data_IF_620386617413
#
_entry.id   IF_620386617413
#
_cell.length_a   1.000
_cell.length_b   1.000
_cell.length_c   1.000
_cell.angle_alpha   90.00
_cell.angle_beta   90.00
_cell.angle_gamma   90.00
#
_symmetry.space_group_name_H-M   'P 1'
#
loop_
_entity.id
_entity.type
_entity.pdbx_description
1 polymer ?
#
# COMPACT_ATOMS: atom_id res chain seq x y z
N UNK A 1 -52.10 71.84 11.30
CA UNK A 1 -51.44 72.30 11.47
C UNK A 1 -50.07 72.79 10.64
N UNK A 2 -50.22 73.42 9.89
CA UNK A 2 -49.73 75.13 9.57
C UNK A 2 -47.97 74.40 9.08
N UNK A 3 -47.88 74.53 7.75
CA UNK A 3 -47.54 75.25 6.77
C UNK A 3 -46.01 76.10 7.10
N UNK A 4 -45.12 75.55 6.52
CA UNK A 4 -45.08 77.28 5.51
C UNK A 4 -44.14 76.53 4.21
N UNK A 5 -44.39 76.59 2.77
CA UNK A 5 -43.39 77.04 1.80
C UNK A 5 -42.92 78.34 1.56
N UNK A 6 -41.14 77.94 1.43
CA UNK A 6 -40.64 79.20 0.65
C UNK A 6 -39.98 79.12 -0.09
N UNK A 7 -40.70 78.99 -1.31
CA UNK A 7 -40.38 79.26 -2.74
C UNK A 7 -39.60 80.81 -2.78
N UNK A 8 -38.25 80.38 -3.60
CA UNK A 8 -37.37 81.44 -3.40
C UNK A 8 -36.92 81.57 -4.77
N UNK A 9 -36.94 82.82 -5.34
CA UNK A 9 -37.01 83.01 -6.95
C UNK A 9 -35.77 82.84 -7.73
N UNK A 10 -35.95 82.80 -8.96
CA UNK A 10 -34.72 82.36 -9.65
C UNK A 10 -34.58 84.23 -10.72
N UNK A 11 -33.28 84.77 -10.31
CA UNK A 11 -32.42 85.61 -11.41
C UNK A 11 -32.77 85.33 -12.71
N UNK A 12 -32.91 86.59 -13.47
CA UNK A 12 -32.98 86.37 -14.67
C UNK A 12 -31.56 86.26 -15.57
N UNK A 13 -31.43 86.16 -16.40
CA UNK A 13 -30.57 86.21 -17.76
C UNK A 13 -30.30 87.64 -17.82
N UNK A 14 -29.12 88.16 -18.16
CA UNK A 14 -28.16 89.18 -19.20
C UNK A 14 -26.70 89.39 -18.74
N UNK A 15 -25.74 88.54 -19.46
CA UNK A 15 -24.92 89.54 -20.48
C UNK A 15 -24.10 88.65 -21.10
N UNK A 16 -23.76 88.75 -22.39
CA UNK A 16 -22.84 88.89 -23.11
C UNK A 16 -21.57 88.28 -23.31
N UNK A 17 -21.01 87.30 -23.97
CA UNK A 17 -20.21 86.41 -23.88
C UNK A 17 -19.61 87.85 -25.01
N UNK A 18 -17.79 87.74 -24.74
CA UNK A 18 -16.87 88.29 -25.91
C UNK A 18 -16.29 87.34 -26.60
N UNK A 19 -16.54 86.78 -27.63
CA UNK A 19 -16.01 85.96 -28.67
C UNK A 19 -14.67 86.20 -28.72
N UNK A 20 -13.82 85.38 -28.37
CA UNK A 20 -12.40 85.02 -28.28
C UNK A 20 -12.29 84.24 -29.57
N UNK A 21 -11.65 84.82 -31.09
CA UNK A 21 -11.10 84.59 -32.37
C UNK A 21 -9.64 84.12 -31.79
N UNK A 22 -9.39 82.71 -31.98
CA UNK A 22 -8.09 82.41 -32.01
C UNK A 22 -7.63 82.42 -33.71
N UNK A 23 -6.75 82.99 -33.53
CA UNK A 23 -5.89 82.74 -35.38
C UNK A 23 -5.49 81.30 -35.84
N UNK A 24 -5.82 80.71 -36.50
CA UNK A 24 -4.99 79.85 -36.85
C UNK A 24 -3.38 79.73 -37.16
N UNK A 25 -2.85 79.00 -36.62
CA UNK A 25 -1.38 79.08 -36.67
C UNK A 25 -1.59 76.92 -37.11
N UNK A 26 -1.22 76.99 -38.41
CA UNK A 26 -0.32 75.89 -39.40
C UNK A 26 0.44 75.17 -38.66
N UNK A 27 0.87 74.39 -38.10
CA UNK A 27 1.71 73.62 -38.55
C UNK A 27 1.99 71.91 -38.06
N UNK A 28 2.21 70.96 -38.05
CA UNK A 28 2.80 70.01 -38.06
C UNK A 28 3.21 69.60 -36.19
N UNK A 29 2.70 67.72 -36.55
CA UNK A 29 2.97 67.51 -35.31
C UNK A 29 2.39 66.10 -34.77
N UNK A 30 2.00 65.12 -35.81
CA UNK A 30 1.88 63.70 -34.76
C UNK A 30 2.51 63.79 -33.83
N UNK A 31 2.04 63.45 -32.89
CA UNK A 31 2.25 62.83 -30.99
C UNK A 31 1.52 62.16 -30.98
N UNK A 32 1.45 60.89 -31.64
CA UNK A 32 1.39 59.43 -31.04
C UNK A 32 1.38 59.60 -29.99
N UNK A 33 0.33 59.98 -28.80
CA UNK A 33 0.39 58.99 -27.78
C UNK A 33 0.29 57.81 -27.60
N UNK A 34 1.80 57.15 -27.78
CA UNK A 34 2.32 55.99 -27.22
C UNK A 34 1.35 55.66 -25.82
N UNK A 35 1.01 54.28 -25.58
CA UNK A 35 -0.08 54.29 -24.52
C UNK A 35 1.82 54.14 -23.59
N UNK A 36 1.69 54.19 -22.77
CA UNK A 36 2.83 53.51 -21.68
C UNK A 36 2.88 51.95 -21.41
N UNK A 37 4.11 51.35 -22.07
CA UNK A 37 4.11 49.60 -21.97
C UNK A 37 4.97 49.87 -20.86
N UNK A 38 4.96 50.67 -20.06
CA UNK A 38 5.94 49.75 -18.64
C UNK A 38 5.03 49.43 -17.70
N UNK A 39 3.65 49.61 -17.58
CA UNK A 39 3.10 49.03 -16.50
C UNK A 39 2.81 47.48 -16.26
N UNK A 40 2.48 46.63 -17.94
CA UNK A 40 2.85 45.71 -17.95
C UNK A 40 3.65 44.70 -17.91
N UNK A 41 4.92 45.32 -17.83
CA UNK A 41 6.30 44.51 -17.73
C UNK A 41 6.54 44.21 -15.95
N UNK A 42 6.23 45.24 -15.22
CA UNK A 42 6.44 45.25 -13.82
C UNK A 42 5.45 44.13 -12.74
N UNK A 43 3.92 44.06 -13.44
CA UNK A 43 3.17 42.67 -13.13
C UNK A 43 3.62 42.25 -13.91
N UNK A 44 4.12 41.32 -15.12
CA UNK A 44 4.39 40.03 -15.38
C UNK A 44 5.64 40.03 -14.19
N UNK A 45 7.04 40.88 -13.73
CA UNK A 45 7.44 40.74 -12.75
C UNK A 45 6.96 39.71 -11.48
N UNK A 46 5.82 40.90 -10.95
CA UNK A 46 5.26 40.50 -9.69
C UNK A 46 4.94 39.17 -9.73
N UNK A 47 4.03 38.86 -10.85
CA UNK A 47 3.31 37.68 -10.99
C UNK A 47 4.31 36.26 -11.13
N UNK A 48 5.39 36.49 -12.20
CA UNK A 48 6.62 35.56 -11.75
C UNK A 48 7.36 35.35 -10.42
N UNK A 49 7.15 36.64 -9.33
CA UNK A 49 7.90 36.67 -8.58
C UNK A 49 6.35 35.77 -7.77
N UNK A 50 5.53 35.67 -7.35
CA UNK A 50 4.54 35.11 -6.78
C UNK A 50 4.76 33.85 -7.17
N UNK A 51 4.87 33.26 -8.70
CA UNK A 51 4.40 32.00 -8.47
C UNK A 51 5.59 31.19 -8.13
N UNK A 52 6.88 32.02 -7.99
CA UNK A 52 8.02 31.40 -7.78
C UNK A 52 8.20 31.45 -6.28
N UNK A 53 7.66 32.45 -5.42
CA UNK A 53 7.55 32.01 -3.63
C UNK A 53 6.39 30.79 -3.36
N UNK A 54 5.11 30.81 -4.55
CA UNK A 54 4.30 29.79 -4.38
C UNK A 54 5.29 28.35 -5.05
N UNK A 55 5.58 28.46 -5.65
CA UNK A 55 6.36 26.96 -5.80
C UNK A 55 7.19 26.49 -5.07
N UNK A 56 8.19 27.57 -4.61
CA UNK A 56 9.22 27.49 -3.47
C UNK A 56 8.17 27.01 -2.27
N UNK A 57 7.23 27.44 -1.74
CA UNK A 57 6.25 27.03 -0.64
C UNK A 57 5.96 25.24 -0.92
N UNK A 58 5.35 24.88 -2.09
CA UNK A 58 4.96 23.95 -2.43
C UNK A 58 5.87 22.69 -2.27
N UNK A 59 7.35 23.15 -2.96
CA UNK A 59 8.20 22.51 -2.32
C UNK A 59 8.26 22.03 -1.04
N UNK A 60 8.49 23.30 -0.48
CA UNK A 60 8.65 22.90 1.02
C UNK A 60 7.95 22.32 1.74
N UNK A 61 6.18 22.03 1.38
CA UNK A 61 5.64 21.54 1.74
C UNK A 61 5.39 20.26 1.93
N UNK A 62 5.83 19.63 0.49
CA UNK A 62 6.28 18.18 -0.22
C UNK A 62 7.26 17.57 0.67
N UNK A 63 8.55 18.70 1.17
CA UNK A 63 9.34 17.93 1.78
C UNK A 63 8.77 17.66 3.16
N UNK A 64 8.26 18.73 3.83
CA UNK A 64 7.72 18.42 5.44
C UNK A 64 6.89 17.42 4.84
N UNK A 65 5.59 17.02 4.16
CA UNK A 65 4.71 15.81 4.30
C UNK A 65 5.64 14.21 4.38
N UNK A 66 6.65 14.53 3.24
CA UNK A 66 7.25 13.37 3.05
C UNK A 66 8.17 12.94 4.78
N UNK A 67 8.45 13.87 5.03
CA UNK A 67 9.49 13.78 6.31
C UNK A 67 8.68 13.32 7.34
N UNK A 68 7.03 13.57 7.33
CA UNK A 68 6.12 13.64 8.44
C UNK A 68 5.53 12.72 8.03
N UNK A 69 4.53 12.02 7.31
CA UNK A 69 4.13 11.21 6.88
C UNK A 69 4.32 9.80 7.15
N UNK A 70 5.73 9.32 7.14
CA UNK A 70 6.01 7.85 7.46
C UNK A 70 5.91 8.10 8.99
N UNK A 71 6.42 8.68 9.84
CA UNK A 71 6.34 8.63 11.18
C UNK A 71 4.54 8.34 11.80
N UNK A 72 4.14 8.86 11.22
CA UNK A 72 2.26 9.36 11.21
C UNK A 72 1.79 7.49 11.08
N UNK A 73 2.26 7.12 9.93
CA UNK A 73 1.51 5.88 9.29
C UNK A 73 2.31 4.73 10.56
N UNK A 74 3.68 4.80 10.38
CA UNK A 74 4.04 4.16 11.65
C UNK A 74 3.66 3.43 12.91
N UNK A 75 3.07 5.16 13.42
CA UNK A 75 2.76 4.90 15.28
C UNK A 75 1.82 4.41 15.10
N UNK A 76 0.84 4.54 13.67
CA UNK A 76 -0.59 3.84 13.85
C UNK A 76 -0.35 2.64 13.80
N UNK A 77 0.27 2.38 12.91
CA UNK A 77 0.63 0.50 12.48
C UNK A 77 1.27 0.04 13.59
N UNK A 78 2.07 0.55 14.51
CA UNK A 78 2.34 0.08 15.92
C UNK A 78 1.67 0.20 16.94
N UNK A 79 0.56 1.01 17.02
CA UNK A 79 -0.33 0.48 18.01
C UNK A 79 -1.30 -0.13 17.98
N UNK A 80 -2.19 -0.34 16.14
CA UNK A 80 -3.31 -1.11 15.66
C UNK A 80 -2.67 -2.46 16.14
N UNK A 81 -1.60 -2.89 15.57
CA UNK A 81 -0.60 -4.62 15.57
C UNK A 81 -0.33 -4.63 17.13
N UNK A 82 -0.22 -3.67 18.03
CA UNK A 82 0.09 -3.99 19.28
C UNK A 82 1.74 -4.15 19.59
N UNK A 83 2.48 -3.88 18.72
CA UNK A 83 3.73 -4.00 17.70
C UNK A 83 4.82 -3.27 19.10
N UNK A 84 6.12 -3.75 19.17
CA UNK A 84 7.06 -3.31 19.75
C UNK A 84 7.39 -1.89 19.40
N UNK A 85 7.71 -0.78 20.24
CA UNK A 85 7.87 0.78 19.74
C UNK A 85 8.86 1.14 18.96
N UNK A 86 10.20 -0.03 19.18
CA UNK A 86 11.36 0.05 18.68
C UNK A 86 11.04 -0.80 17.52
N UNK A 87 9.98 -1.64 16.77
CA UNK A 87 9.69 -2.00 15.26
C UNK A 87 10.24 -1.25 14.53
N UNK A 88 11.14 -1.70 13.60
CA UNK A 88 11.73 -0.81 12.64
C UNK A 88 10.78 -1.05 11.07
N UNK A 89 9.66 -0.31 11.23
CA UNK A 89 8.81 -0.26 9.83
C UNK A 89 9.61 0.85 8.96
N UNK A 90 9.47 0.78 7.59
CA UNK A 90 9.92 1.43 6.29
C UNK A 90 8.30 1.94 5.76
N UNK A 91 8.21 3.44 5.91
CA UNK A 91 6.86 3.31 5.18
C UNK A 91 7.46 4.44 3.89
N UNK A 92 6.90 3.79 2.55
CA UNK A 92 6.89 4.86 1.73
C UNK A 92 5.48 5.71 0.90
N UNK A 93 5.46 6.08 0.25
CA UNK A 93 4.00 6.86 -0.07
C UNK A 93 4.73 7.70 -1.53
N UNK A 94 4.03 7.03 -2.81
CA UNK A 94 4.55 7.42 -3.89
C UNK A 94 3.62 8.61 -4.39
N UNK A 95 4.10 9.52 -5.32
CA UNK A 95 3.67 10.93 -6.34
C UNK A 95 4.06 11.53 -5.51
N UNK A 96 3.26 13.24 -5.65
CA UNK A 96 3.29 14.10 -5.02
C UNK A 96 2.17 14.07 -4.17
N UNK A 97 2.87 14.32 -2.49
CA UNK A 97 2.04 13.84 -1.20
C UNK A 97 0.84 15.49 -1.19
N UNK A 98 1.18 16.57 -1.74
CA UNK A 98 0.39 17.49 -1.33
C UNK A 98 -0.59 17.60 -1.67
N UNK A 99 -1.02 16.98 -3.46
CA UNK A 99 -2.36 17.20 -3.92
C UNK A 99 -2.99 16.01 -3.34
N UNK A 100 -2.57 14.90 -2.66
CA UNK A 100 -3.12 13.44 -3.00
C UNK A 100 -3.65 14.12 -1.21
N UNK A 101 -2.99 14.23 -0.40
CA UNK A 101 -3.63 14.95 1.31
C UNK A 101 -4.51 15.78 1.22
N UNK A 102 -4.72 16.89 -0.28
CA UNK A 102 -5.54 17.53 -0.46
C UNK A 102 -6.68 17.10 -0.50
N UNK A 103 -6.96 16.05 -1.94
CA UNK A 103 -7.79 14.95 -2.58
C UNK A 103 -8.27 13.96 -1.45
N UNK A 104 -7.54 13.75 -0.26
CA UNK A 104 -8.19 12.63 0.88
C UNK A 104 -7.76 11.30 0.30
N UNK A 105 -6.94 11.31 -0.59
CA UNK A 105 -6.53 9.78 -1.38
C UNK A 105 -4.84 9.74 -1.17
N UNK A 106 -4.21 8.71 -0.92
CA UNK A 106 -2.77 7.92 -1.09
C UNK A 106 -3.25 7.63 -2.35
N UNK A 107 -2.02 7.37 -3.47
CA UNK A 107 -2.32 6.76 -4.80
C UNK A 107 -1.34 5.42 -4.57
N UNK A 108 -0.34 5.05 -3.73
CA UNK A 108 0.45 4.07 -3.10
C UNK A 108 1.12 4.38 -1.88
N UNK A 109 1.00 3.44 -1.04
CA UNK A 109 1.69 3.32 -0.13
C UNK A 109 2.30 1.54 0.13
N UNK A 110 3.63 1.96 0.40
CA UNK A 110 4.28 0.53 0.86
C UNK A 110 5.00 0.67 2.54
N UNK A 111 4.41 -0.25 2.87
CA UNK A 111 4.88 -0.63 3.95
C UNK A 111 5.96 -1.81 4.14
N UNK A 112 7.29 -1.46 4.49
CA UNK A 112 7.87 -2.97 4.70
C UNK A 112 8.87 -2.89 6.14
N UNK A 113 9.28 -4.23 6.60
CA UNK A 113 9.70 -4.50 7.86
C UNK A 113 10.42 -6.17 7.14
N UNK A 114 11.60 -5.72 7.58
CA UNK A 114 12.47 -7.37 7.47
C UNK A 114 12.51 -8.13 8.37
N UNK A 115 11.92 -7.45 9.90
CA UNK A 115 11.34 -8.73 10.68
C UNK A 115 10.31 -8.27 11.73
N UNK A 116 8.92 -9.09 11.63
CA UNK A 116 7.69 -8.75 12.02
C UNK A 116 7.91 -10.08 13.01
N UNK A 117 7.69 -10.05 14.53
CA UNK A 117 7.40 -11.60 15.12
C UNK A 117 5.71 -10.79 15.51
N UNK A 118 5.03 -12.33 15.03
CA UNK A 118 3.69 -12.21 14.98
C UNK A 118 3.14 -13.59 15.42
N UNK A 119 2.82 -13.98 16.71
CA UNK A 119 2.10 -14.94 17.26
C UNK A 119 3.32 -15.90 17.42
N UNK A 120 4.41 -15.69 17.36
CA UNK A 120 5.76 -16.26 17.53
C UNK A 120 6.19 -16.50 16.60
N UNK A 121 6.27 -16.08 15.31
CA UNK A 121 6.58 -16.10 13.83
C UNK A 121 7.20 -14.98 13.37
N UNK A 122 8.44 -15.14 12.97
CA UNK A 122 9.12 -13.73 12.61
C UNK A 122 9.59 -13.98 11.42
N UNK A 123 9.21 -12.92 10.63
CA UNK A 123 9.75 -12.96 9.13
C UNK A 123 9.28 -11.79 8.67
N UNK A 124 9.79 -11.31 7.77
CA UNK A 124 10.22 -10.31 6.88
C UNK A 124 8.70 -10.23 6.28
N UNK A 125 8.12 -8.79 6.46
CA UNK A 125 6.66 -8.54 5.44
C UNK A 125 7.11 -6.86 4.74
N UNK A 126 6.06 -7.25 3.21
CA UNK A 126 6.26 -5.69 2.22
C UNK A 126 4.70 -6.13 2.57
N UNK A 127 4.03 -4.45 2.11
CA UNK A 127 2.48 -4.41 2.19
C UNK A 127 2.74 -3.25 0.83
N UNK A 128 2.30 -3.19 -0.02
CA UNK A 128 1.44 -2.47 -0.78
C UNK A 128 0.00 -1.87 -1.28
N UNK A 129 -0.10 -1.05 -0.38
CA UNK A 129 -2.01 -0.47 -0.44
C UNK A 129 -1.85 0.62 -1.46
N UNK A 130 -2.69 0.60 -2.16
CA UNK A 130 -3.17 1.56 -3.31
C UNK A 130 -4.73 1.82 -3.11
N UNK A 131 -4.81 3.85 -3.45
CA UNK A 131 -5.92 4.40 -3.21
C UNK A 131 -6.44 4.55 -1.66
N UNK A 132 -5.19 4.76 -0.95
CA UNK A 132 -5.65 4.81 0.76
C UNK A 132 -6.51 6.01 0.99
N UNK A 133 -7.61 5.53 1.87
CA UNK A 133 -8.65 6.74 2.02
C UNK A 133 -7.89 7.84 3.17
N UNK A 134 -7.53 8.88 3.41
CA UNK A 134 -6.99 9.42 4.05
C UNK A 134 -8.19 9.64 5.22
N UNK A 135 -9.55 9.91 4.88
CA UNK A 135 -10.91 10.05 5.88
C UNK A 135 -11.69 8.96 5.79
N UNK A 136 -11.16 8.02 5.83
CA UNK A 136 -11.55 6.67 6.16
C UNK A 136 -12.57 6.49 4.91
N UNK A 137 -12.63 4.64 4.40
CA UNK A 137 -13.34 4.24 3.39
C UNK A 137 -12.93 2.86 2.80
N UNK A 138 -12.78 2.67 1.83
CA UNK A 138 -12.62 1.68 1.43
C UNK A 138 -11.05 1.56 0.40
N UNK A 139 -9.89 0.74 0.79
CA UNK A 139 -8.68 1.09 -0.33
C UNK A 139 -9.42 0.44 -1.37
N UNK A 140 -8.28 1.03 -2.42
CA UNK A 140 -8.87 0.60 -3.82
C UNK A 140 -8.27 -0.81 -3.83
N UNK A 141 -7.22 -1.35 -3.66
CA UNK A 141 -6.74 -2.67 -3.66
C UNK A 141 -5.54 -2.78 -2.47
N UNK A 142 -4.90 -4.10 -2.24
CA UNK A 142 -3.96 -4.14 -0.99
C UNK A 142 -3.18 -5.60 -1.59
N UNK A 143 -1.95 -5.74 -1.69
CA UNK A 143 -1.31 -6.76 -1.26
C UNK A 143 -0.18 -6.90 -0.70
N UNK A 144 0.30 -8.40 -0.51
CA UNK A 144 1.35 -8.20 0.45
C UNK A 144 2.35 -9.67 0.65
N UNK A 145 3.77 -9.74 0.25
CA UNK A 145 4.63 -10.47 0.27
C UNK A 145 5.05 -11.12 2.10
N UNK A 146 5.01 -11.78 2.20
CA UNK A 146 5.54 -12.55 3.35
C UNK A 146 6.78 -13.38 3.44
N UNK A 147 7.65 -13.05 4.11
CA UNK A 147 9.06 -14.28 4.00
C UNK A 147 9.89 -14.84 5.58
N UNK A 148 9.26 -15.73 5.09
CA UNK A 148 9.66 -16.59 6.45
C UNK A 148 11.03 -17.37 6.73
N UNK A 149 12.04 -17.33 6.78
CA UNK A 149 13.18 -18.61 7.02
C UNK A 149 12.74 -20.06 7.43
N UNK A 150 13.50 -20.56 7.18
CA UNK A 150 13.10 -22.33 7.59
C UNK A 150 13.30 -22.80 9.16
N UNK A 151 14.02 -21.89 9.74
CA UNK A 151 14.11 -21.86 11.52
C UNK A 151 13.02 -21.85 12.39
N UNK A 152 11.97 -20.75 11.41
CA UNK A 152 10.74 -20.33 12.15
C UNK A 152 9.87 -22.25 12.04
N UNK A 153 9.89 -22.75 11.25
CA UNK A 153 9.10 -23.85 10.59
C UNK A 153 9.67 -24.87 11.83
N UNK A 154 10.59 -24.93 12.12
CA UNK A 154 11.51 -25.77 13.21
C UNK A 154 10.95 -25.67 14.56
N UNK A 155 10.95 -24.34 14.61
CA UNK A 155 10.69 -24.06 16.26
C UNK A 155 8.98 -24.12 16.21
N UNK A 156 8.34 -23.89 15.24
CA UNK A 156 7.15 -24.13 15.19
C UNK A 156 6.44 -25.89 15.64
N UNK A 157 6.61 -26.25 14.83
CA UNK A 157 7.00 -28.02 14.92
C UNK A 157 7.00 -28.57 16.05
N UNK A 158 8.12 -27.83 16.75
CA UNK A 158 8.61 -28.27 18.04
C UNK A 158 7.54 -28.88 19.29
N UNK A 159 6.58 -27.46 18.79
CA UNK A 159 5.04 -27.42 20.06
C UNK A 159 4.47 -28.18 19.55
N UNK A 160 4.02 -29.08 18.71
CA UNK A 160 3.35 -29.61 17.86
C UNK A 160 3.22 -31.37 18.62
N UNK A 161 2.48 -32.44 19.10
CA UNK A 161 2.31 -33.59 19.15
C UNK A 161 3.07 -34.26 18.05
N UNK A 162 3.12 -34.03 16.78
CA UNK A 162 3.57 -34.58 15.65
C UNK A 162 5.25 -34.71 15.46
N UNK A 163 5.04 -36.13 14.76
CA UNK A 163 6.67 -36.96 15.23
C UNK A 163 7.44 -36.17 13.72
N UNK A 164 7.61 -34.62 13.76
CA UNK A 164 7.94 -34.14 13.18
C UNK A 164 9.35 -33.71 13.75
N UNK A 165 10.68 -33.67 13.25
CA UNK A 165 12.37 -33.53 13.91
C UNK A 165 12.47 -31.99 12.98
N UNK A 166 12.23 -32.04 11.78
CA UNK A 166 13.30 -30.79 10.76
C UNK A 166 12.02 -30.68 9.67
N UNK A 167 12.13 -29.48 9.02
CA UNK A 167 11.61 -29.03 7.97
C UNK A 167 13.37 -28.23 6.96
N UNK A 168 13.47 -28.57 6.13
CA UNK A 168 14.33 -28.26 5.23
C UNK A 168 13.38 -27.64 4.11
N UNK A 169 13.81 -26.23 3.45
CA UNK A 169 13.49 -25.77 2.41
C UNK A 169 14.34 -25.44 1.59
N UNK A 170 14.07 -26.31 0.13
CA UNK A 170 15.16 -26.54 -1.02
C UNK A 170 14.24 -26.16 -2.28
N UNK A 171 14.03 -24.61 -2.48
CA UNK A 171 13.95 -23.89 -3.87
C UNK A 171 13.79 -25.50 -5.23
N UNK A 172 12.57 -25.88 -5.48
CA UNK A 172 11.44 -25.10 -5.54
C UNK A 172 10.47 -26.01 -3.85
N UNK A 173 11.30 -26.74 -3.15
CA UNK A 173 10.47 -27.79 -2.64
C UNK A 173 10.94 -27.64 -1.00
N UNK A 174 9.80 -27.80 -0.13
CA UNK A 174 10.05 -27.89 1.50
C UNK A 174 10.41 -29.84 1.88
N UNK A 175 11.14 -30.30 2.48
CA UNK A 175 11.50 -31.39 3.32
C UNK A 175 10.93 -31.42 4.47
N UNK A 176 10.13 -32.33 5.24
CA UNK A 176 9.79 -32.84 6.13
C UNK A 176 10.17 -33.74 6.68
N UNK A 177 11.07 -33.96 7.84
CA UNK A 177 11.57 -35.18 8.28
C UNK A 177 10.92 -35.26 9.53
N UNK A 178 10.83 -36.83 9.92
CA UNK A 178 10.61 -37.21 11.45
C UNK A 178 10.78 -38.56 11.51
N UNK A 179 10.18 -39.11 12.58
CA UNK A 179 10.67 -40.84 12.42
C UNK A 179 9.15 -41.04 13.25
N UNK A 180 8.92 -42.88 12.44
CA UNK A 180 7.90 -43.36 12.92
C UNK A 180 8.23 -44.67 13.90
N UNK A 181 7.74 -44.98 15.25
CA UNK A 181 7.99 -45.61 15.85
C UNK A 181 7.34 -47.33 15.41
N UNK A 182 7.49 -48.05 14.80
CA UNK A 182 7.10 -49.30 14.37
C UNK A 182 7.74 -50.64 15.37
N UNK A 183 6.87 -51.05 15.93
CA UNK A 183 7.41 -52.31 16.98
C UNK A 183 8.79 -51.89 17.91
N UNK A 184 8.83 -50.47 18.43
CA UNK A 184 9.93 -50.19 19.75
C UNK A 184 11.04 -49.48 18.58
N UNK A 185 11.47 -49.63 17.04
CA UNK A 185 12.04 -48.81 16.03
C UNK A 185 11.63 -47.73 15.49
N UNK A 186 12.65 -46.81 15.92
CA UNK A 186 12.30 -45.41 15.27
C UNK A 186 12.83 -45.72 13.75
N UNK A 187 12.16 -46.06 12.74
CA UNK A 187 11.90 -45.08 11.48
C UNK A 187 11.85 -43.64 11.00
N UNK A 188 13.43 -43.38 10.40
CA UNK A 188 13.09 -42.26 10.34
C UNK A 188 12.08 -41.81 8.54
N UNK A 189 11.66 -41.35 8.51
CA UNK A 189 11.23 -40.60 7.45
C UNK A 189 10.76 -39.23 6.98
N UNK A 190 10.71 -39.29 5.60
CA UNK A 190 11.14 -37.77 4.84
C UNK A 190 10.15 -37.08 3.77
N UNK A 191 8.87 -36.60 4.04
CA UNK A 191 8.27 -36.39 2.89
C UNK A 191 8.68 -35.08 2.15
N UNK A 192 9.15 -34.89 1.19
CA UNK A 192 9.30 -33.72 -0.09
C UNK A 192 8.03 -33.40 -0.63
N UNK A 193 7.84 -32.11 -0.64
CA UNK A 193 6.49 -31.15 -1.65
C UNK A 193 6.76 -30.09 -2.07
N UNK A 194 6.12 -29.94 -3.36
CA UNK A 194 6.18 -28.62 -3.92
C UNK A 194 5.09 -27.84 -3.34
N UNK A 195 4.97 -27.02 -2.48
CA UNK A 195 3.84 -25.97 -2.21
C UNK A 195 3.20 -24.93 -3.55
N UNK A 196 2.33 -25.11 -3.54
CA UNK A 196 1.54 -23.94 -4.07
C UNK A 196 0.09 -23.46 -3.52
N UNK A 197 -0.66 -22.51 -4.87
CA UNK A 197 -1.73 -22.08 -4.29
C UNK A 197 -2.67 -22.50 -5.16
N UNK A 198 -4.14 -22.98 -4.97
CA UNK A 198 -5.18 -23.24 -6.37
C UNK A 198 -6.12 -21.87 -4.94
N UNK A 199 -6.48 -21.26 -5.99
CA UNK A 199 -8.96 -21.23 -5.51
C UNK A 199 -8.14 -20.60 -4.20
N UNK A 200 -7.35 -20.22 -3.41
CA UNK A 200 -7.04 -19.19 -2.06
C UNK A 200 -6.52 -20.30 -1.08
N UNK A 201 -6.46 -21.88 -1.76
CA UNK A 201 -6.18 -22.84 -0.77
C UNK A 201 -4.54 -23.40 -1.05
N UNK A 202 -3.99 -23.97 0.45
CA UNK A 202 -3.17 -24.27 0.16
C UNK A 202 -2.97 -25.32 -0.66
N UNK A 203 -1.53 -25.72 -1.90
CA UNK A 203 -1.53 -26.93 -2.55
C UNK A 203 -0.16 -27.49 -2.17
N UNK A 204 -0.48 -28.52 -2.02
CA UNK A 204 0.99 -29.56 -1.66
C UNK A 204 0.92 -30.76 -2.55
N UNK A 205 2.11 -30.78 -3.34
CA UNK A 205 2.67 -31.82 -4.21
C UNK A 205 3.52 -32.61 -3.90
N UNK A 206 3.43 -33.61 -3.45
CA UNK A 206 4.46 -34.74 -3.11
C UNK A 206 5.34 -34.85 -4.12
N UNK A 207 6.67 -34.83 -4.00
CA UNK A 207 8.11 -35.09 -4.90
C UNK A 207 8.77 -36.28 -4.62
N UNK A 208 8.42 -36.36 -3.00
CA UNK A 208 9.81 -37.28 -3.02
C UNK A 208 9.07 -37.94 -1.36
N UNK A 209 9.31 -39.62 -1.34
CA UNK A 209 9.41 -40.07 0.03
C UNK A 209 10.37 -40.42 0.53
N UNK A 210 11.12 -40.58 1.56
CA UNK A 210 12.29 -41.15 2.40
C UNK A 210 12.05 -42.24 3.37
N UNK A 211 12.36 -43.48 3.09
CA UNK A 211 11.39 -44.57 4.59
C UNK A 211 13.06 -45.20 5.25
N UNK A 212 13.38 -45.06 6.48
CA UNK A 212 14.72 -45.72 7.07
C UNK A 212 15.59 -45.66 5.96
N UNK A 213 15.75 -44.63 5.32
CA UNK A 213 17.13 -43.74 4.27
C UNK A 213 16.80 -44.41 2.96
N UNK A 214 15.69 -45.39 2.53
CA UNK A 214 15.56 -45.60 1.07
C UNK A 214 14.72 -44.35 0.80
N UNK A 215 15.05 -43.71 -0.42
CA UNK A 215 14.65 -42.79 -1.25
C UNK A 215 13.77 -43.01 -2.37
N UNK A 216 12.61 -43.29 -2.56
CA UNK A 216 11.90 -43.11 -2.97
C UNK A 216 10.31 -41.94 -3.91
N UNK A 217 10.70 -42.05 -5.17
CA UNK A 217 9.77 -41.39 -6.30
C UNK A 217 8.87 -41.27 -5.88
N UNK A 218 8.17 -40.22 -5.84
CA UNK A 218 6.14 -40.27 -5.75
C UNK A 218 5.70 -41.22 -7.04
N UNK A 219 6.21 -40.88 -8.02
CA UNK A 219 5.96 -41.47 -9.21
C UNK A 219 6.28 -43.50 -9.02
N UNK A 220 7.40 -43.81 -8.18
CA UNK A 220 7.31 -45.20 -7.75
C UNK A 220 6.46 -45.92 -6.73
N UNK A 221 6.34 -44.78 -5.94
CA UNK A 221 5.40 -45.31 -4.76
C UNK A 221 3.88 -45.73 -5.55
N UNK A 222 3.43 -44.57 -5.83
CA UNK A 222 2.60 -44.58 -6.59
C UNK A 222 2.19 -45.98 -7.68
N UNK A 223 3.10 -46.70 -8.63
CA UNK A 223 3.11 -47.64 -9.58
C UNK A 223 3.15 -48.94 -8.32
N UNK A 224 4.37 -48.75 -7.49
CA UNK A 224 4.39 -49.91 -6.24
C UNK A 224 3.01 -50.55 -5.20
N UNK A 225 2.47 -49.37 -5.11
CA UNK A 225 1.65 -49.60 -3.60
C UNK A 225 -0.04 -49.62 -4.34
N UNK A 226 -0.09 -49.35 -5.91
CA UNK A 226 -1.49 -49.37 -6.33
C UNK A 226 -2.51 -48.28 -5.95
N UNK A 227 -3.47 -48.33 -5.72
CA UNK A 227 -4.26 -47.62 -4.82
C UNK A 227 -3.94 -46.85 -3.59
N UNK A 228 -3.44 -46.93 -2.95
CA UNK A 228 -2.53 -46.22 -1.98
C UNK A 228 -1.71 -45.67 -2.13
N UNK A 229 -0.52 -46.21 -2.76
CA UNK A 229 0.64 -45.07 -3.75
C UNK A 229 0.13 -44.08 -4.51
N UNK A 230 -1.22 -44.38 -5.50
CA UNK A 230 -1.74 -42.91 -5.66
C UNK A 230 -2.34 -42.11 -4.85
N UNK A 231 -2.97 -42.56 -3.69
CA UNK A 231 -3.32 -41.57 -2.74
C UNK A 231 -2.08 -41.23 -2.45
N UNK A 232 -1.22 -41.57 -2.08
CA UNK A 232 -0.28 -40.55 -1.21
C UNK A 232 0.72 -39.76 -2.08
N UNK A 233 0.58 -40.07 -3.34
CA UNK A 233 1.24 -38.57 -4.52
C UNK A 233 0.47 -37.81 -5.20
N UNK A 234 -0.97 -38.02 -4.64
CA UNK A 234 -1.87 -37.14 -4.97
C UNK A 234 -1.42 -35.61 -4.46
N UNK A 235 -1.49 -34.41 -5.35
CA UNK A 235 -2.04 -33.07 -4.82
C UNK A 235 -2.84 -33.08 -3.37
N UNK A 236 -2.57 -32.48 -2.85
CA UNK A 236 -3.04 -32.32 -1.38
C UNK A 236 -4.04 -31.06 -1.23
N UNK A 237 -4.83 -30.53 -1.27
CA UNK A 237 -5.29 -29.35 -1.10
C UNK A 237 -6.00 -29.21 0.10
N UNK A 238 -5.59 -28.10 0.69
CA UNK A 238 -5.97 -27.76 2.36
C UNK A 238 -6.45 -26.45 2.10
N UNK A 239 -7.50 -26.14 3.09
CA UNK A 239 -8.52 -25.01 2.73
C UNK A 239 -7.83 -24.13 3.88
N UNK A 240 -7.20 -23.26 4.58
CA UNK A 240 -6.37 -22.57 5.26
C UNK A 240 -7.31 -21.05 5.30
N UNK A 241 -8.73 -21.22 4.81
CA UNK A 241 -9.13 -20.01 5.08
C UNK A 241 -10.27 -19.57 6.40
N UNK A 242 -10.25 -20.58 7.42
CA UNK A 242 -10.51 -20.27 8.79
C UNK A 242 -9.38 -19.88 9.15
N UNK A 243 -8.35 -20.00 8.99
CA UNK A 243 -6.88 -19.61 9.79
C UNK A 243 -6.58 -18.03 9.27
N UNK A 244 -7.19 -17.57 8.20
CA UNK A 244 -6.90 -16.17 7.95
C UNK A 244 -8.53 -15.58 7.84
N UNK A 245 -7.82 -13.96 8.07
CA UNK A 245 -9.01 -13.19 7.86
C UNK A 245 -9.98 -13.34 7.01
N UNK A 246 -11.26 -13.33 6.59
CA UNK A 246 -12.14 -13.66 5.31
C UNK A 246 -11.91 -12.23 4.38
N UNK A 247 -11.56 -11.26 4.75
CA UNK A 247 -10.63 -10.20 3.94
C UNK A 247 -9.42 -10.36 2.92
N UNK A 248 -8.83 -11.43 4.06
CA UNK A 248 -7.24 -12.06 2.66
C UNK A 248 -7.36 -13.40 2.17
N UNK A 249 -6.57 -13.15 1.48
CA UNK A 249 -6.57 -14.14 -0.02
C UNK A 249 -5.29 -14.64 -0.11
N UNK A 250 -5.04 -16.24 -0.21
CA UNK A 250 -3.84 -16.57 -0.70
C UNK A 250 -3.53 -16.62 -2.01
N UNK A 251 -2.42 -15.84 -2.69
CA UNK A 251 -2.53 -15.93 -3.93
C UNK A 251 -0.79 -16.76 -4.26
N UNK A 252 -0.10 -16.52 -3.26
CA UNK A 252 1.12 -17.45 -4.14
C UNK A 252 1.83 -18.10 -2.87
N UNK A 253 2.55 -18.85 -2.67
CA UNK A 253 3.55 -19.79 -1.75
C UNK A 253 4.49 -20.38 -2.84
N UNK A 254 5.72 -20.15 -2.43
CA UNK A 254 6.81 -20.73 -3.40
C UNK A 254 8.08 -20.86 -1.82
N UNK A 255 9.24 -21.80 -2.00
CA UNK A 255 10.54 -21.54 -1.81
C UNK A 255 11.17 -20.97 -2.42
N UNK A 256 12.19 -19.85 -1.82
CA UNK A 256 13.21 -19.44 -2.46
C UNK A 256 14.42 -19.56 -1.79
N UNK A 257 15.08 -20.10 -2.31
CA UNK A 257 16.51 -20.42 -1.14
C UNK A 257 15.78 -21.41 -0.18
N UNK A 258 16.27 -20.92 1.43
CA UNK A 258 15.77 -21.47 2.57
C UNK A 258 14.20 -20.55 3.36
N UNK A 259 13.50 -19.67 2.34
CA UNK A 259 12.60 -19.26 3.19
C UNK A 259 11.09 -19.55 2.15
N UNK A 260 10.32 -19.65 2.62
CA UNK A 260 9.08 -19.47 1.91
C UNK A 260 8.74 -18.12 1.99
N UNK A 261 8.22 -17.80 0.53
CA UNK A 261 7.31 -16.65 0.21
C UNK A 261 6.49 -16.92 -0.26
N UNK A 262 5.63 -16.10 0.48
CA UNK A 262 3.99 -16.14 0.66
C UNK A 262 3.13 -15.02 0.22
N UNK A 263 2.55 -14.49 -0.85
CA UNK A 263 1.66 -13.57 -1.47
C UNK A 263 0.75 -13.72 -1.26
N UNK A 264 -0.15 -12.33 -0.72
CA UNK A 264 -1.17 -12.62 -0.30
C UNK A 264 -2.14 -11.09 -0.95
N UNK A 265 -3.27 -11.25 -1.37
CA UNK A 265 -4.63 -9.92 -1.42
C UNK A 265 -5.18 -9.54 -0.38
N UNK A 266 -5.09 -8.59 -0.24
CA UNK A 266 -6.57 -8.06 0.66
C UNK A 266 -7.46 -7.48 0.19
N UNK A 267 -8.50 -7.80 0.43
CA UNK A 267 -9.82 -7.11 0.16
C UNK A 267 -9.74 -5.59 0.78
N UNK A 268 -10.19 -4.11 -0.25
CA UNK A 268 -9.84 -3.04 -0.14
C UNK A 268 -10.83 -2.79 1.09
N UNK A 269 -12.05 -3.48 1.27
CA UNK A 269 -13.51 -3.29 2.08
C UNK A 269 -12.89 -3.78 3.67
N UNK A 270 -11.81 -4.34 3.55
CA UNK A 270 -11.18 -4.83 5.30
C UNK A 270 -11.43 -3.37 6.46
N UNK A 271 -11.11 -2.72 5.76
CA UNK A 271 -10.67 -0.80 6.08
C UNK A 271 -12.20 -0.86 6.94
N UNK A 272 -12.60 -0.90 6.53
CA UNK A 272 -14.57 -0.35 6.70
C UNK A 272 -15.36 -1.66 7.68
N UNK A 273 -15.01 -2.57 7.01
CA UNK A 273 -16.05 -3.91 7.08
C UNK A 273 -15.32 -5.33 8.17
N UNK A 274 -15.67 -4.87 9.01
CA UNK A 274 -14.98 -5.65 10.70
C UNK A 274 -15.80 -6.77 10.31
N UNK A 275 -16.74 -7.27 9.18
CA UNK A 275 -16.71 -9.14 9.12
C UNK A 275 -15.31 -9.72 8.06
N UNK A 276 -15.19 -8.64 7.32
CA UNK A 276 -13.85 -8.93 6.94
C UNK A 276 -12.68 -9.41 7.92
N UNK A 277 -12.16 -9.02 8.88
CA UNK A 277 -11.46 -9.23 9.84
C UNK A 277 -12.15 -10.38 10.63
N UNK A 278 -13.07 -11.28 10.58
CA UNK A 278 -13.07 -12.39 11.34
C UNK A 278 -12.52 -13.53 10.10
N UNK A 279 -12.32 -14.54 11.11
CA UNK A 279 -11.71 -15.85 10.19
C UNK A 279 -12.47 -15.96 9.12
N UNK A 280 -12.57 -16.45 7.99
CA UNK A 280 -13.47 -17.11 6.85
C UNK A 280 -13.45 -18.56 7.18
N UNK A 281 -13.86 -19.13 6.18
CA UNK A 281 -14.60 -20.44 6.38
C UNK A 281 -14.08 -21.49 5.31
N UNK A 282 -13.78 -22.52 5.29
CA UNK A 282 -13.52 -23.69 4.92
C UNK A 282 -15.00 -24.36 4.44
N UNK A 283 -14.81 -25.24 2.92
CA UNK A 283 -16.41 -25.31 2.86
C UNK A 283 -16.38 -26.98 3.20
#
# INVERSE_FOLDING_TARGET
MSDENHTLPYPSADSEHPTLVIPGGKDGGDAGATPPKRARKRWAWVLLIVVVVLAVLAIAAELIARAVLPGIVRGMVIEQLDLPADQKLAVEADGVLIPQLIGGTLDTLHLSTDSVTLEGITGAVDVTAMGVPLRGGDLASASGTIRIDESQFTSLLSNTELPIDTVTLESPNATVAGSVSVLGLAIPVSLTVTPGVAEGDLELTPVGLTVGGLEVDADQVGSSLGALGEQLTQTQRICIADQLPAGITLTGLTIDGSEAVIDVDVDGAIATDQTLLEKGTCP
#
